data_IF_957589503855
#
_entry.id   IF_957589503855
#
_cell.length_a   1.000
_cell.length_b   1.000
_cell.length_c   1.000
_cell.angle_alpha   90.00
_cell.angle_beta   90.00
_cell.angle_gamma   90.00
#
_symmetry.space_group_name_H-M   'P 1'
#
loop_
_entity.id
_entity.type
_entity.pdbx_description
1 polymer ?
#
# COMPACT_ATOMS: atom_id res chain seq x y z
N UNK A 1 9.47 21.26 35.20
CA UNK A 1 9.23 20.11 36.52
C UNK A 1 9.27 18.30 36.08
N UNK A 2 10.28 17.22 36.79
CA UNK A 2 10.10 15.94 36.16
C UNK A 2 8.41 15.55 36.34
N UNK A 3 7.77 14.55 35.33
CA UNK A 3 6.74 13.69 34.79
C UNK A 3 7.00 12.66 35.52
N UNK A 4 8.25 12.09 35.89
CA UNK A 4 7.77 10.77 36.46
C UNK A 4 7.34 9.94 37.60
N UNK A 5 7.15 9.04 37.47
CA UNK A 5 6.02 8.52 38.31
C UNK A 5 6.96 8.24 40.05
N UNK A 6 8.23 8.51 40.12
CA UNK A 6 9.39 8.22 41.30
C UNK A 6 9.63 9.69 41.59
N UNK A 7 9.18 10.56 40.94
CA UNK A 7 9.71 12.10 41.10
C UNK A 7 8.56 12.82 42.40
N UNK A 8 9.64 13.23 43.31
CA UNK A 8 8.56 14.87 44.03
C UNK A 8 7.63 15.65 43.65
N UNK A 9 7.05 16.19 43.83
CA UNK A 9 6.42 17.12 43.31
C UNK A 9 7.01 18.70 43.49
N UNK A 10 7.47 18.91 42.03
CA UNK A 10 8.57 20.03 42.18
C UNK A 10 10.27 19.39 41.85
N UNK A 11 10.40 18.03 41.52
CA UNK A 11 11.49 18.13 41.29
C UNK A 11 11.74 17.85 39.76
N UNK A 12 13.33 18.57 39.60
CA UNK A 12 14.00 18.79 38.61
C UNK A 12 14.36 17.47 38.14
N UNK A 13 14.53 17.66 36.71
CA UNK A 13 14.70 16.83 35.77
C UNK A 13 16.20 16.53 35.95
N UNK A 14 17.08 17.00 36.41
CA UNK A 14 18.26 16.87 36.77
C UNK A 14 18.45 15.85 37.91
N UNK A 15 18.21 15.60 39.01
CA UNK A 15 17.49 15.10 40.22
C UNK A 15 16.63 13.11 39.49
N UNK A 16 15.10 13.89 39.06
CA UNK A 16 15.00 12.18 38.59
C UNK A 16 15.85 11.85 37.86
N UNK A 17 16.94 12.76 36.51
CA UNK A 17 17.08 11.89 35.55
C UNK A 17 16.13 11.53 34.75
N UNK A 18 16.38 11.96 33.05
CA UNK A 18 15.90 12.07 32.10
C UNK A 18 16.47 10.63 30.93
N UNK A 19 15.61 10.60 30.27
CA UNK A 19 16.04 9.12 28.94
C UNK A 19 15.42 10.35 27.45
N UNK A 20 16.38 10.61 26.70
CA UNK A 20 15.96 11.34 25.91
C UNK A 20 16.44 10.26 24.81
N UNK A 21 15.55 10.32 23.71
CA UNK A 21 15.52 9.50 22.45
C UNK A 21 16.17 10.28 21.17
N UNK A 22 17.21 9.90 20.61
CA UNK A 22 17.56 10.70 19.42
C UNK A 22 17.21 10.00 18.40
N UNK A 23 16.17 9.84 17.24
CA UNK A 23 15.56 9.04 16.50
C UNK A 23 16.79 9.90 14.70
N UNK A 24 17.39 9.21 14.20
CA UNK A 24 18.20 9.32 13.09
C UNK A 24 17.32 8.53 11.86
N UNK A 25 16.43 9.67 11.19
CA UNK A 25 16.27 9.35 10.24
C UNK A 25 16.81 9.50 9.47
N UNK A 26 17.16 7.84 8.17
CA UNK A 26 17.82 8.25 6.74
C UNK A 26 16.69 8.19 5.49
N UNK A 27 16.70 9.14 5.23
CA UNK A 27 16.13 9.10 3.33
C UNK A 27 17.23 9.30 2.57
N UNK A 28 16.38 8.78 1.27
CA UNK A 28 17.18 9.12 -0.18
C UNK A 28 16.17 9.66 -1.03
N UNK A 29 16.60 9.96 -1.72
CA UNK A 29 15.90 10.36 -3.46
C UNK A 29 16.18 8.93 -4.26
N UNK A 30 15.06 8.55 -4.74
CA UNK A 30 15.45 7.12 -5.43
C UNK A 30 16.36 7.05 -6.96
N UNK A 31 16.61 8.51 -6.88
CA UNK A 31 17.32 8.81 -8.19
C UNK A 31 18.80 9.19 -8.12
N UNK A 32 19.19 9.71 -6.63
CA UNK A 32 20.08 10.53 -5.85
C UNK A 32 20.77 9.46 -5.03
N UNK A 33 22.09 9.02 -5.61
CA UNK A 33 22.86 8.40 -4.20
C UNK A 33 23.10 9.05 -2.74
N UNK A 34 22.39 9.98 -2.45
CA UNK A 34 23.01 10.62 -1.59
C UNK A 34 21.99 10.54 -0.49
N UNK A 35 22.64 10.01 0.65
CA UNK A 35 21.82 9.22 1.60
C UNK A 35 21.85 10.89 3.21
N UNK A 36 20.56 11.41 2.61
CA UNK A 36 20.10 12.41 3.44
C UNK A 36 19.93 11.81 5.31
N UNK A 37 20.45 12.77 6.18
CA UNK A 37 20.02 12.11 7.54
C UNK A 37 19.26 13.01 8.12
N UNK A 38 18.22 13.21 9.17
CA UNK A 38 17.54 14.24 10.05
C UNK A 38 17.27 13.48 11.22
N UNK A 39 18.34 14.17 12.40
CA UNK A 39 18.06 13.76 13.81
C UNK A 39 16.62 14.72 14.03
N UNK A 40 16.03 13.86 15.08
CA UNK A 40 14.88 14.07 15.79
C UNK A 40 14.93 13.83 16.71
N UNK A 41 15.50 14.60 17.78
CA UNK A 41 15.34 14.16 19.42
C UNK A 41 13.94 14.36 20.17
N UNK A 42 13.83 13.09 21.10
CA UNK A 42 12.27 13.20 21.26
C UNK A 42 12.83 12.57 22.67
N UNK A 43 11.97 13.69 23.51
CA UNK A 43 11.72 13.43 24.74
C UNK A 43 10.76 11.91 25.43
N UNK A 44 10.50 11.12 26.22
CA UNK A 44 9.94 10.12 26.36
C UNK A 44 9.64 10.27 28.03
N UNK A 45 8.04 11.01 27.93
CA UNK A 45 7.65 11.41 29.06
C UNK A 45 7.39 10.58 30.09
N UNK A 46 7.82 10.47 31.58
CA UNK A 46 7.09 9.73 32.69
C UNK A 46 8.84 8.63 32.56
N UNK A 47 9.54 8.32 31.96
CA UNK A 47 10.70 7.20 32.23
C UNK A 47 11.96 8.14 32.94
N UNK A 48 11.83 7.46 33.97
CA UNK A 48 13.18 7.84 35.14
C UNK A 48 14.52 7.01 34.58
N UNK A 49 16.04 7.93 34.84
CA UNK A 49 16.59 6.84 34.56
C UNK A 49 17.75 6.90 36.40
N UNK A 50 17.76 6.14 36.70
CA UNK A 50 18.52 5.62 38.11
C UNK A 50 19.08 4.32 37.72
N UNK A 51 20.63 4.44 37.99
CA UNK A 51 21.46 3.39 37.79
C UNK A 51 22.02 3.02 39.00
N UNK A 52 21.75 2.35 40.13
CA UNK A 52 22.04 1.84 41.75
C UNK A 52 23.69 1.15 41.22
N UNK A 53 24.16 1.06 42.08
CA UNK A 53 25.48 0.20 42.40
C UNK A 53 25.99 0.03 43.84
N UNK A 54 25.88 -1.26 43.82
CA UNK A 54 26.43 -1.30 45.63
C UNK A 54 27.61 -1.93 45.75
N UNK A 55 28.41 -0.94 46.36
CA UNK A 55 29.80 -1.36 47.05
C UNK A 55 29.94 -1.65 47.86
N UNK A 56 30.26 -2.91 48.48
CA UNK A 56 30.31 -3.97 49.18
C UNK A 56 31.93 -3.62 49.93
N UNK A 57 31.84 -2.68 51.29
CA UNK A 57 33.23 -2.66 51.67
C UNK A 57 33.52 -3.62 52.46
N UNK A 58 35.00 -3.96 53.02
CA UNK A 58 35.83 -5.03 53.41
C UNK A 58 35.38 -5.39 55.24
N UNK A 59 34.85 -3.88 55.99
CA UNK A 59 34.16 -3.74 57.28
C UNK A 59 32.47 -4.36 57.07
N UNK A 60 32.05 -5.16 56.24
CA UNK A 60 30.95 -5.45 56.16
C UNK A 60 29.78 -5.06 55.84
N UNK A 61 29.98 -3.03 56.09
CA UNK A 61 29.38 -2.15 55.22
C UNK A 61 29.02 -2.24 53.85
N UNK A 62 27.90 -1.88 53.82
CA UNK A 62 27.55 -1.58 51.84
C UNK A 62 27.29 -0.14 51.67
N UNK A 63 27.75 0.53 50.92
CA UNK A 63 27.43 1.65 50.17
C UNK A 63 26.61 1.86 48.97
N UNK A 64 25.14 2.07 49.37
CA UNK A 64 24.01 2.13 48.09
C UNK A 64 24.27 3.69 46.96
N UNK A 65 24.74 3.65 46.04
CA UNK A 65 25.39 4.51 45.13
C UNK A 65 23.80 4.96 43.95
N UNK A 66 23.40 5.85 44.10
CA UNK A 66 22.24 6.19 43.30
C UNK A 66 22.64 7.16 42.49
N UNK A 67 23.12 6.78 41.06
CA UNK A 67 23.00 7.59 39.98
C UNK A 67 21.69 8.17 39.31
N UNK A 68 21.51 9.44 39.43
CA UNK A 68 20.62 9.77 38.49
C UNK A 68 21.40 10.36 37.18
N UNK A 69 21.04 10.86 36.14
CA UNK A 69 22.11 10.77 35.03
C UNK A 69 20.99 11.14 33.53
N UNK A 70 21.65 11.73 32.66
CA UNK A 70 20.94 11.66 31.15
C UNK A 70 21.28 10.04 30.11
N UNK A 71 20.27 9.24 30.13
CA UNK A 71 20.23 8.28 29.05
C UNK A 71 19.93 8.63 28.10
N UNK A 72 20.99 8.80 26.99
CA UNK A 72 20.23 8.95 25.13
C UNK A 72 20.38 7.58 24.60
N UNK A 73 19.35 7.15 23.63
CA UNK A 73 18.89 6.13 23.38
C UNK A 73 18.78 6.59 21.78
N UNK A 74 20.10 5.93 20.81
CA UNK A 74 20.16 6.04 19.40
C UNK A 74 19.12 4.88 18.95
N UNK A 75 18.30 5.80 17.92
CA UNK A 75 17.26 4.76 16.94
C UNK A 75 17.81 5.24 15.63
N UNK A 76 18.09 4.00 14.73
CA UNK A 76 17.83 4.20 13.73
C UNK A 76 16.83 3.91 12.94
N UNK A 77 16.27 5.22 12.25
CA UNK A 77 15.27 4.60 11.38
C UNK A 77 15.83 5.15 10.05
N UNK A 78 14.47 4.72 8.94
CA UNK A 78 14.63 4.79 7.62
C UNK A 78 14.16 3.94 6.41
N UNK A 79 14.00 4.61 5.46
CA UNK A 79 13.67 3.67 4.37
C UNK A 79 14.81 4.33 2.95
N UNK A 80 15.52 3.16 2.74
CA UNK A 80 16.06 3.56 1.80
C UNK A 80 16.12 3.10 0.66
N UNK A 81 15.72 4.03 -0.84
CA UNK A 81 14.71 3.06 -1.38
C UNK A 81 16.28 2.95 -2.71
N UNK A 82 16.06 1.54 -3.03
CA UNK A 82 16.84 1.64 -4.35
C UNK A 82 16.21 2.01 -6.01
N UNK A 83 17.01 2.12 -7.24
CA UNK A 83 16.02 1.51 -8.03
C UNK A 83 16.05 0.29 -8.62
N UNK A 84 14.50 -0.04 -8.62
CA UNK A 84 14.64 -1.56 -8.95
C UNK A 84 13.79 -1.57 -10.06
N UNK A 85 14.26 -2.04 -11.09
CA UNK A 85 13.28 -2.05 -12.62
C UNK A 85 12.03 -2.88 -12.70
N UNK A 86 12.07 -4.25 -11.76
CA UNK A 86 10.77 -4.68 -11.94
C UNK A 86 9.70 -4.10 -11.10
N UNK A 87 10.44 -3.77 -9.76
CA UNK A 87 9.15 -2.28 -9.06
C UNK A 87 8.43 -1.54 -10.43
N UNK A 88 9.45 -0.56 -11.17
CA UNK A 88 9.03 0.14 -12.12
C UNK A 88 7.78 -0.53 -12.79
N UNK A 89 8.25 -1.63 -13.30
CA UNK A 89 7.67 -2.36 -15.07
C UNK A 89 5.95 -2.72 -13.97
N UNK A 90 6.13 -3.20 -12.58
CA UNK A 90 4.84 -3.69 -12.02
C UNK A 90 3.91 -2.25 -12.28
N UNK A 91 4.65 -1.16 -11.63
CA UNK A 91 3.80 0.28 -11.49
C UNK A 91 3.22 0.52 -12.83
N UNK A 92 3.89 0.24 -14.04
CA UNK A 92 3.59 0.43 -15.21
C UNK A 92 2.60 -0.06 -15.67
N UNK A 93 2.49 -1.68 -15.76
CA UNK A 93 1.51 -2.62 -15.91
C UNK A 93 0.01 -2.68 -15.02
N UNK A 94 0.40 -2.15 -13.91
CA UNK A 94 -0.86 -1.68 -13.25
C UNK A 94 -1.83 -0.34 -13.63
N UNK A 95 -0.28 0.58 -14.41
CA UNK A 95 -1.45 2.24 -15.09
C UNK A 95 -2.14 1.27 -16.00
N UNK A 96 -1.50 0.82 -16.85
CA UNK A 96 -2.19 0.07 -18.06
C UNK A 96 -3.24 -0.72 -17.82
N UNK A 97 -3.83 -0.92 -16.57
CA UNK A 97 -5.04 -2.14 -15.93
C UNK A 97 -5.66 -0.92 -15.76
N UNK A 98 -5.69 0.22 -14.82
CA UNK A 98 -6.74 1.03 -15.03
C UNK A 98 -7.03 2.37 -15.61
N UNK A 99 -5.76 2.20 -16.50
CA UNK A 99 -6.26 2.49 -18.43
C UNK A 99 -7.85 1.77 -18.80
N UNK A 100 -7.29 0.66 -18.60
CA UNK A 100 -8.15 -0.06 -19.59
C UNK A 100 -9.96 -0.68 -18.47
N UNK A 101 -9.68 -0.15 -17.43
CA UNK A 101 -10.98 0.09 -16.09
C UNK A 101 -11.84 1.52 -16.42
N UNK A 102 -10.71 2.48 -16.88
CA UNK A 102 -11.34 3.57 -17.08
C UNK A 102 -11.93 4.14 -18.49
N UNK A 103 -11.26 3.17 -19.38
CA UNK A 103 -12.21 2.91 -20.75
C UNK A 103 -13.49 2.13 -20.52
N UNK A 104 -13.54 1.66 -19.85
CA UNK A 104 -14.88 0.36 -19.48
C UNK A 104 -15.83 1.32 -18.66
N UNK A 105 -15.42 1.99 -17.82
CA UNK A 105 -16.20 3.34 -17.08
C UNK A 105 -16.86 4.24 -18.13
N UNK A 106 -16.30 5.35 -19.21
CA UNK A 106 -15.95 5.24 -20.47
C UNK A 106 -17.30 5.10 -21.19
N UNK A 107 -17.07 3.92 -21.40
CA UNK A 107 -18.02 3.29 -21.96
C UNK A 107 -19.46 3.51 -21.55
N UNK A 108 -19.34 2.86 -20.16
CA UNK A 108 -20.64 2.78 -19.33
C UNK A 108 -21.42 4.20 -19.41
N UNK A 109 -20.54 5.38 -19.06
CA UNK A 109 -21.10 6.40 -19.38
C UNK A 109 -21.58 6.74 -20.68
N UNK A 110 -20.87 6.67 -21.81
CA UNK A 110 -21.82 7.00 -23.25
C UNK A 110 -22.83 6.30 -23.38
N UNK A 111 -22.76 5.29 -22.96
CA UNK A 111 -24.40 4.17 -23.57
C UNK A 111 -25.38 4.34 -22.45
N UNK A 112 -24.97 4.67 -21.13
CA UNK A 112 -26.27 4.52 -20.14
C UNK A 112 -26.62 6.37 -19.72
N UNK A 113 -25.76 7.06 -19.77
CA UNK A 113 -25.82 8.23 -19.17
C UNK A 113 -25.78 9.44 -20.21
N UNK A 114 -25.27 9.61 -20.89
CA UNK A 114 -25.49 10.83 -22.42
C UNK A 114 -26.58 11.00 -23.00
N UNK A 115 -26.80 11.86 -23.40
CA UNK A 115 -28.67 12.04 -24.23
C UNK A 115 -28.10 11.37 -25.77
N UNK A 116 -26.90 11.41 -26.44
CA UNK A 116 -26.68 10.64 -27.59
C UNK A 116 -26.21 9.59 -27.60
N UNK A 117 -26.86 8.62 -26.34
CA UNK A 117 -25.94 7.26 -26.12
C UNK A 117 -27.06 6.02 -27.22
N UNK A 118 -28.10 6.51 -27.95
CA UNK A 118 -28.75 5.90 -29.20
C UNK A 118 -27.98 5.81 -30.39
N UNK A 119 -27.23 7.06 -30.79
CA UNK A 119 -26.32 7.23 -32.04
C UNK A 119 -24.92 6.60 -31.75
N UNK A 120 -24.65 6.24 -30.48
CA UNK A 120 -23.11 5.86 -30.04
C UNK A 120 -23.28 4.33 -29.89
N UNK A 121 -24.80 3.85 -29.80
CA UNK A 121 -25.09 2.46 -29.80
C UNK A 121 -25.10 1.77 -30.96
N UNK A 122 -25.70 2.88 -32.00
CA UNK A 122 -25.64 2.27 -33.18
C UNK A 122 -24.10 1.87 -33.69
N UNK A 123 -23.58 2.80 -33.97
CA UNK A 123 -22.42 2.97 -34.28
C UNK A 123 -21.40 1.76 -33.80
N UNK A 124 -21.55 1.47 -32.71
CA UNK A 124 -20.70 0.64 -31.44
C UNK A 124 -21.26 -0.88 -31.66
N UNK A 125 -22.79 -1.32 -31.90
CA UNK A 125 -23.25 -2.37 -32.08
C UNK A 125 -23.32 -2.90 -33.59
N UNK A 126 -23.07 -3.43 -34.15
CA UNK A 126 -23.34 -3.94 -35.49
C UNK A 126 -24.06 -5.19 -35.25
N UNK A 127 -25.66 -5.45 -35.18
CA UNK A 127 -26.64 -6.31 -35.51
C UNK A 127 -26.23 -7.43 -36.50
N UNK A 128 -25.51 -8.48 -36.45
CA UNK A 128 -24.70 -9.50 -37.46
C UNK A 128 -26.60 -10.03 -37.54
N UNK A 129 -26.92 -10.83 -38.81
CA UNK A 129 -27.97 -11.68 -38.96
C UNK A 129 -28.35 -12.83 -38.20
N UNK A 130 -27.09 -13.51 -37.98
CA UNK A 130 -27.81 -14.89 -37.00
C UNK A 130 -28.21 -14.21 -35.59
N UNK A 131 -27.73 -13.55 -35.40
CA UNK A 131 -28.46 -12.76 -33.94
C UNK A 131 -29.82 -12.93 -34.18
N UNK A 132 -30.49 -12.01 -35.27
CA UNK A 132 -31.48 -11.51 -35.17
C UNK A 132 -32.33 -12.66 -35.41
N UNK A 133 -31.96 -13.76 -36.62
CA UNK A 133 -32.37 -14.72 -36.57
C UNK A 133 -32.93 -15.67 -35.23
N UNK A 134 -31.27 -15.80 -34.28
CA UNK A 134 -31.69 -16.67 -32.99
C UNK A 134 -32.81 -15.77 -32.44
N UNK A 135 -32.90 -14.08 -32.00
CA UNK A 135 -33.68 -13.11 -31.11
C UNK A 135 -35.16 -13.28 -31.51
N UNK A 136 -35.22 -13.83 -32.82
CA UNK A 136 -36.92 -13.74 -33.28
C UNK A 136 -37.42 -15.56 -33.23
N UNK A 137 -36.27 -16.03 -33.35
CA UNK A 137 -36.59 -17.82 -33.07
C UNK A 137 -36.99 -17.62 -31.24
N UNK A 138 -36.12 -17.21 -30.63
CA UNK A 138 -36.99 -17.23 -29.26
C UNK A 138 -38.08 -16.45 -28.79
N UNK A 139 -38.29 -15.29 -29.82
CA UNK A 139 -39.55 -14.15 -29.36
C UNK A 139 -40.88 -15.34 -30.02
N UNK A 140 -40.56 -16.28 -30.96
CA UNK A 140 -41.35 -16.97 -31.30
C UNK A 140 -41.87 -18.48 -30.41
N UNK A 141 -40.68 -18.47 -29.29
CA UNK A 141 -41.23 -19.75 -28.47
C UNK A 141 -40.08 -21.08 -29.55
N UNK A 142 -39.78 -20.76 -30.52
CA UNK A 142 -39.34 -22.35 -30.95
C UNK A 142 -38.06 -22.60 -30.35
N UNK A 143 -37.53 -22.24 -29.92
CA UNK A 143 -35.95 -22.22 -28.88
C UNK A 143 -36.27 -22.44 -27.32
N UNK A 144 -35.70 -23.19 -26.56
CA UNK A 144 -35.86 -23.69 -25.18
C UNK A 144 -34.80 -23.40 -24.63
N UNK A 145 -34.33 -22.63 -23.57
CA UNK A 145 -32.92 -22.79 -22.87
C UNK A 145 -32.08 -23.67 -22.85
N UNK A 146 -32.50 -24.87 -22.90
CA UNK A 146 -30.86 -25.58 -22.93
C UNK A 146 -30.33 -26.38 -24.03
N UNK A 147 -30.83 -25.86 -25.06
CA UNK A 147 -30.21 -25.98 -26.21
C UNK A 147 -29.13 -24.74 -26.79
N UNK A 148 -29.55 -23.73 -25.82
CA UNK A 148 -28.37 -22.70 -26.44
C UNK A 148 -26.88 -22.52 -25.51
N UNK A 149 -26.42 -23.85 -25.28
CA UNK A 149 -25.12 -24.13 -24.61
C UNK A 149 -24.41 -25.29 -25.29
N UNK A 150 -25.04 -25.94 -26.18
CA UNK A 150 -24.62 -26.89 -27.21
C UNK A 150 -23.95 -26.74 -28.34
N UNK A 151 -24.33 -25.44 -29.25
CA UNK A 151 -24.07 -25.55 -30.40
C UNK A 151 -22.61 -24.15 -30.01
N UNK A 152 -21.85 -24.28 -29.41
CA UNK A 152 -20.78 -23.43 -29.49
C UNK A 152 -19.47 -24.03 -29.38
N UNK A 153 -19.65 -25.73 -29.45
CA UNK A 153 -18.19 -26.06 -28.85
C UNK A 153 -17.91 -27.23 -29.96
N UNK A 154 -18.74 -27.24 -31.29
CA UNK A 154 -18.45 -28.18 -32.47
C UNK A 154 -18.88 -27.98 -33.86
N UNK A 155 -17.87 -26.85 -34.57
CA UNK A 155 -17.63 -26.65 -36.02
C UNK A 155 -16.46 -26.07 -36.36
N UNK A 156 -15.20 -27.42 -36.55
CA UNK A 156 -14.15 -27.28 -37.14
C UNK A 156 -14.24 -25.97 -38.71
N UNK A 157 -13.07 -25.36 -38.99
CA UNK A 157 -13.35 -24.61 -39.85
C UNK A 157 -12.57 -25.59 -41.31
N UNK A 158 -13.34 -25.30 -42.56
CA UNK A 158 -13.24 -26.41 -43.46
C UNK A 158 -11.67 -25.32 -44.04
N UNK A 159 -10.89 -25.90 -44.28
CA UNK A 159 -9.33 -26.12 -44.99
C UNK A 159 -9.67 -25.12 -46.14
N UNK A 160 -9.14 -23.42 -46.80
CA UNK A 160 -9.26 -23.65 -48.16
C UNK A 160 -8.18 -24.37 -49.31
N UNK A 161 -9.06 -25.18 -50.28
CA UNK A 161 -7.91 -26.10 -50.81
C UNK A 161 -7.73 -24.94 -51.61
N UNK A 162 -6.01 -24.81 -52.44
CA UNK A 162 -6.22 -23.32 -53.43
C UNK A 162 -5.25 -25.03 -54.55
N UNK A 163 -6.31 -24.51 -56.04
CA UNK A 163 -6.66 -25.62 -57.06
C UNK A 163 -6.06 -24.07 -58.28
N UNK A 164 -4.40 -24.73 -58.41
CA UNK A 164 -4.12 -24.59 -60.06
C UNK A 164 -3.85 -23.18 -59.89
#
# INVERSE_FOLDING_TARGET
>A
VSTAPGAKPGESYRSSGIVIVIIIDYQNLPFKNTITYKYRPQYIPGNEYKSVENIFMPNGSYVVKERHGLRLIFQQNGEIGRFDFISLLQNIVAGFALFSLATIIVEVLMLKFLPEKDVYEQVKFETTHDIYEHAKLKKQGVISDDEAQQGQFGKERPGYEISS
#
